data_IF_351684101212
#
_entry.id   IF_351684101212
#
_cell.length_a   1.000
_cell.length_b   1.000
_cell.length_c   1.000
_cell.angle_alpha   90.00
_cell.angle_beta   90.00
_cell.angle_gamma   90.00
#
_symmetry.space_group_name_H-M   'P 1'
#
loop_
_entity.id
_entity.type
_entity.pdbx_description
1 polymer ?
#
# COMPACT_ATOMS: atom_id res chain seq x y z
N UNK A 1 14.49 -47.43 -23.68
CA UNK A 1 13.82 -46.46 -23.41
C UNK A 1 12.86 -46.23 -24.61
N UNK A 2 11.33 -45.90 -24.24
CA UNK A 2 10.77 -45.80 -25.56
C UNK A 2 10.95 -44.41 -26.16
N UNK A 3 10.27 -45.12 -27.25
CA UNK A 3 10.22 -43.64 -28.32
C UNK A 3 9.67 -42.54 -28.41
N UNK A 4 9.40 -40.89 -28.42
CA UNK A 4 8.40 -40.09 -28.44
C UNK A 4 7.25 -40.77 -29.14
N UNK A 5 7.18 -41.00 -30.41
CA UNK A 5 5.82 -41.67 -30.90
C UNK A 5 5.51 -43.00 -29.84
N UNK A 6 6.03 -43.69 -29.75
CA UNK A 6 5.54 -44.68 -28.91
C UNK A 6 4.58 -44.12 -27.53
N UNK A 7 5.21 -43.29 -27.08
CA UNK A 7 5.07 -42.41 -26.22
C UNK A 7 3.60 -41.79 -26.06
N UNK A 8 3.63 -41.33 -27.26
CA UNK A 8 2.26 -40.28 -27.57
C UNK A 8 1.02 -41.27 -27.81
N UNK A 9 1.23 -42.10 -28.67
CA UNK A 9 0.49 -43.56 -28.75
C UNK A 9 0.12 -44.17 -27.70
N UNK A 10 0.83 -44.21 -26.79
CA UNK A 10 0.82 -44.62 -25.06
C UNK A 10 -0.29 -43.72 -24.39
N UNK A 11 0.03 -42.58 -24.42
CA UNK A 11 -0.69 -40.92 -23.79
C UNK A 11 -2.25 -41.37 -24.13
N UNK A 12 -2.88 -41.38 -23.17
CA UNK A 12 -4.13 -41.02 -22.94
C UNK A 12 -4.40 -39.74 -23.56
N UNK A 13 -5.05 -39.02 -24.23
CA UNK A 13 -5.80 -37.67 -24.08
C UNK A 13 -6.90 -37.14 -22.75
N UNK A 14 -6.57 -36.44 -22.30
CA UNK A 14 -7.64 -36.48 -21.25
C UNK A 14 -8.68 -35.02 -21.80
N UNK A 15 -9.67 -34.96 -21.84
CA UNK A 15 -10.53 -33.90 -22.06
C UNK A 15 -10.56 -33.32 -20.80
N UNK A 16 -10.73 -31.87 -20.51
CA UNK A 16 -11.07 -31.15 -19.56
C UNK A 16 -11.57 -30.16 -19.83
N UNK A 17 -12.51 -29.18 -19.03
CA UNK A 17 -13.09 -28.07 -19.04
C UNK A 17 -12.67 -26.99 -18.42
N UNK A 18 -12.78 -25.54 -19.17
CA UNK A 18 -12.06 -24.39 -18.50
C UNK A 18 -13.37 -24.09 -16.83
N UNK A 19 -12.53 -24.01 -15.75
CA UNK A 19 -13.46 -23.96 -14.55
C UNK A 19 -13.45 -21.94 -14.85
N UNK A 20 -14.65 -20.88 -14.42
CA UNK A 20 -14.32 -19.77 -14.06
C UNK A 20 -13.32 -19.00 -13.54
N UNK A 21 -12.98 -18.12 -13.44
CA UNK A 21 -12.54 -17.19 -12.81
C UNK A 21 -12.32 -17.05 -11.49
N UNK A 22 -11.34 -17.42 -10.59
CA UNK A 22 -11.71 -17.58 -8.72
C UNK A 22 -12.21 -16.28 -8.78
N UNK A 23 -13.73 -16.20 -7.92
CA UNK A 23 -14.11 -14.67 -7.39
C UNK A 23 -13.52 -14.07 -6.08
N UNK A 24 -12.36 -13.53 -6.48
CA UNK A 24 -11.61 -12.71 -5.29
C UNK A 24 -10.85 -11.66 -6.21
N UNK A 25 -11.21 -10.62 -5.79
CA UNK A 25 -10.41 -9.24 -6.41
C UNK A 25 -8.81 -9.69 -6.35
N UNK A 26 -8.50 -9.59 -7.32
CA UNK A 26 -6.81 -9.88 -8.32
C UNK A 26 -6.11 -8.50 -8.15
N UNK A 27 -5.04 -7.90 -7.05
CA UNK A 27 -4.55 -6.83 -7.07
C UNK A 27 -2.97 -7.06 -7.17
N UNK A 28 -2.70 -6.58 -8.48
CA UNK A 28 -1.54 -6.45 -8.77
C UNK A 28 -0.63 -5.41 -7.91
N UNK A 29 0.82 -5.89 -7.38
CA UNK A 29 1.05 -4.99 -6.43
C UNK A 29 3.00 -4.68 -7.07
N UNK A 30 2.93 -3.38 -7.37
CA UNK A 30 4.60 -3.39 -7.19
C UNK A 30 5.33 -2.45 -6.16
N UNK A 31 6.29 -3.29 -5.98
CA UNK A 31 6.51 -2.18 -4.44
C UNK A 31 8.37 -2.40 -4.82
N UNK A 32 8.81 -1.54 -3.61
CA UNK A 32 10.32 -1.78 -3.47
C UNK A 32 10.95 -2.76 -3.65
N UNK A 33 12.14 -3.16 -3.91
CA UNK A 33 12.97 -3.95 -3.67
C UNK A 33 13.34 -4.07 -2.12
N UNK A 34 13.22 -3.15 -1.62
CA UNK A 34 13.69 -2.94 0.26
C UNK A 34 12.76 -2.97 0.84
N UNK A 35 11.35 -3.05 0.37
CA UNK A 35 10.03 -3.03 1.25
C UNK A 35 10.31 -4.49 1.58
N UNK A 36 10.29 -4.84 3.38
CA UNK A 36 10.16 -6.07 3.56
C UNK A 36 8.60 -6.35 4.36
N UNK A 37 7.76 -5.41 4.42
CA UNK A 37 6.71 -5.37 5.44
C UNK A 37 5.17 -5.23 4.51
N UNK A 38 5.07 -5.15 3.71
CA UNK A 38 3.56 -4.65 2.75
C UNK A 38 3.17 -6.06 2.35
N UNK A 39 3.83 -7.22 1.90
CA UNK A 39 3.27 -8.41 1.58
C UNK A 39 2.79 -9.02 2.94
N UNK A 40 3.80 -9.06 3.99
CA UNK A 40 3.02 -9.11 5.48
C UNK A 40 2.19 -8.91 5.50
N UNK A 41 2.04 -7.62 5.41
CA UNK A 41 0.64 -6.73 6.03
C UNK A 41 -0.23 -7.55 4.93
N UNK A 42 -0.31 -7.61 4.49
CA UNK A 42 -1.09 -7.59 3.30
C UNK A 42 -1.78 -8.95 3.13
N UNK A 43 -0.97 -9.97 3.69
CA UNK A 43 -1.24 -11.39 3.83
C UNK A 43 -2.42 -11.40 4.93
N UNK A 44 -2.19 -10.63 5.77
CA UNK A 44 -3.08 -10.66 7.13
C UNK A 44 -4.71 -10.35 6.89
N UNK A 45 -4.50 -9.61 5.65
CA UNK A 45 -6.07 -8.39 5.00
C UNK A 45 -6.42 -9.63 4.00
N UNK A 46 -5.83 -10.17 3.03
CA UNK A 46 -6.00 -10.29 2.09
C UNK A 46 -7.69 -11.67 2.04
N UNK A 47 -6.97 -12.54 3.51
CA UNK A 47 -8.89 -13.51 3.80
C UNK A 47 -8.63 -14.12 2.21
N UNK A 48 -10.06 -14.51 2.44
CA UNK A 48 -10.78 -15.12 0.76
C UNK A 48 -11.26 -14.25 -0.14
N UNK A 49 -10.98 -12.74 0.22
CA UNK A 49 -11.60 -11.78 -0.49
C UNK A 49 -10.98 -10.95 -1.46
N UNK A 50 -9.97 -10.97 -1.37
CA UNK A 50 -8.77 -11.25 -2.55
C UNK A 50 -7.44 -11.77 -2.44
N UNK A 51 -6.88 -11.90 -3.55
CA UNK A 51 -5.48 -12.53 -3.73
C UNK A 51 -4.39 -11.26 -4.43
N UNK A 52 -2.98 -11.69 -3.93
CA UNK A 52 -1.92 -10.03 -4.44
C UNK A 52 -1.10 -10.91 -4.99
N UNK A 53 -0.94 -10.28 -6.29
CA UNK A 53 0.31 -10.59 -7.27
C UNK A 53 1.40 -10.16 -7.22
N UNK A 54 2.29 -9.83 -6.72
CA UNK A 54 3.80 -8.63 -6.46
C UNK A 54 4.31 -9.05 -7.73
N UNK A 55 5.49 -7.84 -7.81
CA UNK A 55 6.75 -7.43 -8.31
C UNK A 55 7.08 -6.51 -7.51
N UNK A 56 8.85 -6.64 -8.00
CA UNK A 56 9.56 -5.40 -7.07
C UNK A 56 9.95 -4.38 -8.28
N UNK A 57 10.43 -3.40 -8.18
CA UNK A 57 10.83 -2.25 -8.75
C UNK A 57 12.77 -1.95 -7.68
N UNK A 58 13.71 -2.14 -8.59
CA UNK A 58 14.99 -1.34 -8.16
C UNK A 58 14.64 -0.01 -7.25
N UNK A 59 15.64 -0.17 -6.11
CA UNK A 59 15.89 1.32 -5.06
C UNK A 59 16.99 1.95 -4.68
N UNK A 60 17.19 2.69 -5.40
CA UNK A 60 18.13 3.70 -5.02
C UNK A 60 17.98 4.95 -3.68
N UNK A 61 18.47 5.10 -2.33
CA UNK A 61 18.29 5.67 -1.49
C UNK A 61 18.39 7.49 -2.13
N UNK A 62 19.08 7.38 -3.08
CA UNK A 62 19.32 8.84 -4.14
C UNK A 62 17.99 9.41 -4.53
N UNK A 63 17.67 10.29 -4.09
CA UNK A 63 16.29 11.27 -4.95
C UNK A 63 16.63 11.97 -5.99
N UNK A 64 17.49 11.55 -6.82
CA UNK A 64 17.73 12.87 -7.66
C UNK A 64 16.43 12.32 -8.94
N UNK A 65 16.30 14.07 -9.83
CA UNK A 65 15.75 13.23 -11.10
C UNK A 65 15.99 11.78 -11.79
N UNK A 66 17.07 11.84 -12.37
CA UNK A 66 17.74 10.11 -13.02
C UNK A 66 16.95 8.88 -12.13
N UNK A 67 17.34 8.90 -10.74
CA UNK A 67 16.99 7.98 -10.18
C UNK A 67 15.25 7.63 -10.11
N UNK A 68 14.18 8.89 -9.95
CA UNK A 68 12.98 8.72 -10.34
C UNK A 68 12.31 8.52 -11.55
N UNK A 69 13.28 8.68 -12.68
CA UNK A 69 12.99 8.01 -13.81
C UNK A 69 13.31 6.70 -14.23
N UNK A 70 14.35 6.11 -13.48
CA UNK A 70 14.63 4.79 -13.58
C UNK A 70 13.73 4.15 -12.86
N UNK A 71 13.30 4.71 -11.64
CA UNK A 71 11.75 4.37 -10.53
C UNK A 71 10.14 3.95 -11.76
N UNK A 72 10.52 5.11 -12.52
CA UNK A 72 9.09 5.22 -13.10
C UNK A 72 9.15 4.24 -13.92
N UNK A 73 10.25 3.96 -15.03
CA UNK A 73 10.72 3.24 -16.21
C UNK A 73 10.34 1.76 -15.06
N UNK A 74 10.97 1.75 -14.40
CA UNK A 74 10.79 0.01 -13.50
C UNK A 74 9.59 0.16 -13.02
N UNK A 75 8.57 0.69 -12.70
CA UNK A 75 7.25 0.41 -12.16
C UNK A 75 6.46 -0.32 -13.62
N UNK A 76 6.70 0.45 -14.14
CA UNK A 76 6.38 0.17 -15.67
C UNK A 76 6.40 -1.29 -15.97
N UNK A 77 7.55 -1.90 -16.24
CA UNK A 77 8.59 -2.99 -15.91
C UNK A 77 8.00 -4.18 -15.28
N UNK A 78 7.96 -4.00 -14.13
CA UNK A 78 7.89 -4.80 -12.82
C UNK A 78 6.17 -4.99 -12.80
N UNK A 79 5.47 -3.90 -13.62
CA UNK A 79 4.02 -4.25 -13.81
C UNK A 79 3.88 -5.22 -14.79
N UNK A 80 4.59 -5.52 -15.88
CA UNK A 80 4.32 -6.31 -16.90
C UNK A 80 4.51 -7.79 -16.35
N UNK A 81 5.01 -7.80 -15.82
CA UNK A 81 5.87 -9.19 -15.12
C UNK A 81 4.53 -9.87 -14.35
N UNK A 82 3.63 -8.69 -13.64
CA UNK A 82 2.57 -9.44 -13.02
C UNK A 82 1.64 -10.06 -13.27
N UNK A 83 1.39 -11.43 -12.99
CA UNK A 83 0.81 -12.79 -13.29
C UNK A 83 0.21 -12.74 -15.01
N UNK A 84 1.52 -12.65 -15.51
CA UNK A 84 0.97 -13.06 -17.31
C UNK A 84 -0.28 -13.60 -17.36
N UNK A 85 -0.85 -13.49 -18.07
CA UNK A 85 -2.10 -14.57 -18.72
C UNK A 85 -3.53 -14.69 -17.25
N UNK A 86 -3.47 -13.57 -16.33
CA UNK A 86 -4.47 -13.09 -15.47
C UNK A 86 -4.93 -11.74 -15.55
N UNK A 87 -5.86 -11.22 -15.28
CA UNK A 87 -6.48 -10.09 -15.49
C UNK A 87 -5.96 -9.72 -13.88
N UNK A 88 -6.21 -8.36 -13.83
CA UNK A 88 -5.75 -7.60 -12.69
C UNK A 88 -7.16 -6.90 -12.84
N UNK A 89 -7.86 -6.81 -11.43
CA UNK A 89 -9.07 -6.13 -10.90
C UNK A 89 -8.79 -4.32 -10.67
N UNK A 90 -7.30 -4.43 -9.97
CA UNK A 90 -6.56 -3.32 -9.75
C UNK A 90 -5.34 -3.26 -9.69
N UNK A 91 -4.46 -1.90 -9.79
CA UNK A 91 -3.14 -1.95 -9.56
C UNK A 91 -2.75 -0.96 -8.08
N UNK A 92 -1.25 -1.79 -7.40
CA UNK A 92 -1.38 -0.49 -6.49
C UNK A 92 0.65 -0.48 -6.51
N UNK A 93 0.91 0.29 -6.03
CA UNK A 93 2.23 1.04 -6.04
C UNK A 93 2.78 0.87 -4.57
N UNK A 94 3.66 -0.04 -4.01
CA UNK A 94 3.79 0.13 -2.63
C UNK A 94 5.50 1.13 -2.01
N UNK A 95 5.15 1.81 -2.23
CA UNK A 95 6.25 3.52 -2.19
C UNK A 95 5.32 4.69 -1.41
N UNK A 96 5.27 5.10 -0.60
CA UNK A 96 4.66 6.61 0.13
C UNK A 96 5.35 7.76 -0.22
N UNK A 97 6.87 7.44 -0.22
CA UNK A 97 7.64 9.01 -0.59
C UNK A 97 7.65 9.10 -2.41
N UNK A 98 7.89 8.14 -3.20
CA UNK A 98 7.99 7.80 -4.71
C UNK A 98 6.43 8.23 -4.87
N UNK A 99 5.46 7.57 -4.50
CA UNK A 99 3.93 8.16 -5.06
C UNK A 99 3.81 9.96 -4.93
N UNK A 100 4.34 10.13 -3.95
CA UNK A 100 4.37 11.43 -3.36
C UNK A 100 4.89 12.45 -4.45
N UNK A 101 6.09 12.32 -4.99
CA UNK A 101 6.94 13.09 -6.25
C UNK A 101 6.60 12.51 -7.38
N UNK A 102 6.39 11.18 -7.72
CA UNK A 102 6.29 11.09 -9.19
C UNK A 102 4.42 11.58 -9.39
N UNK A 103 3.71 11.69 -8.28
CA UNK A 103 2.40 11.91 -8.26
C UNK A 103 1.18 11.02 -8.89
N UNK A 104 0.25 11.29 -7.96
CA UNK A 104 -1.04 10.12 -8.06
C UNK A 104 -1.32 9.49 -9.37
N UNK A 105 -1.24 10.46 -10.65
CA UNK A 105 -2.17 10.06 -12.11
C UNK A 105 -0.77 9.88 -12.77
N UNK A 106 0.24 9.93 -12.89
CA UNK A 106 1.52 9.34 -13.32
C UNK A 106 1.56 7.79 -12.80
N UNK A 107 2.07 8.17 -11.46
CA UNK A 107 1.49 6.25 -10.54
C UNK A 107 0.79 5.54 -11.65
N UNK A 108 -0.47 6.05 -11.68
CA UNK A 108 -1.44 5.27 -11.90
C UNK A 108 -1.01 4.83 -13.76
N UNK A 109 -0.89 5.48 -14.50
CA UNK A 109 -0.95 5.63 -16.20
C UNK A 109 0.23 4.66 -16.28
N UNK A 110 1.84 4.93 -15.33
CA UNK A 110 2.73 3.61 -15.40
C UNK A 110 2.25 2.31 -14.83
N UNK A 111 1.48 2.14 -13.89
CA UNK A 111 0.87 0.80 -12.97
C UNK A 111 0.20 0.26 -14.50
N UNK A 112 -0.61 0.86 -14.90
CA UNK A 112 -1.93 0.62 -15.80
C UNK A 112 -1.59 0.46 -17.54
N UNK A 113 0.07 0.74 -17.99
CA UNK A 113 0.19 1.02 -18.78
C UNK A 113 -0.35 -0.07 -20.25
N UNK A 114 -0.02 -1.13 -20.00
CA UNK A 114 -0.53 -2.12 -20.49
C UNK A 114 -1.68 -3.60 -20.18
N UNK A 115 -2.43 -2.84 -19.21
CA UNK A 115 -3.15 -3.77 -18.21
C UNK A 115 -4.77 -2.94 -18.46
N UNK A 116 -5.20 -2.41 -19.85
CA UNK A 116 -6.55 -2.00 -20.15
C UNK A 116 -6.72 -1.02 -19.22
N UNK A 117 -7.63 -0.73 -19.18
CA UNK A 117 -8.55 0.30 -18.68
C UNK A 117 -8.70 0.34 -16.91
N UNK A 118 -8.36 -0.06 -15.88
CA UNK A 118 -8.31 -0.88 -14.51
C UNK A 118 -7.51 0.63 -13.88
N UNK A 119 -7.92 0.35 -12.58
CA UNK A 119 -8.20 1.37 -11.79
C UNK A 119 -6.81 1.03 -11.07
N UNK A 120 -5.85 2.10 -10.41
CA UNK A 120 -4.59 2.18 -9.94
C UNK A 120 -4.57 2.45 -8.38
N UNK A 121 -3.76 2.55 -7.35
CA UNK A 121 -3.84 2.74 -6.25
C UNK A 121 -2.34 3.45 -5.54
N UNK A 122 -2.00 4.00 -4.41
CA UNK A 122 -0.95 3.74 -3.82
C UNK A 122 -0.95 4.72 -2.77
N UNK A 123 -0.33 4.36 -1.64
CA UNK A 123 -0.38 5.18 -0.29
C UNK A 123 -0.62 6.32 -0.06
N UNK A 124 -0.57 7.48 -0.94
CA UNK A 124 -0.87 8.80 -1.14
C UNK A 124 -2.13 9.17 -1.37
N UNK A 125 -2.47 8.64 -2.76
CA UNK A 125 -3.84 8.54 -2.98
C UNK A 125 -4.66 7.89 -2.38
N UNK A 126 -4.87 6.58 -1.14
CA UNK A 126 -5.37 5.95 -1.10
C UNK A 126 -5.18 6.64 0.85
N UNK A 127 -4.15 7.25 1.30
CA UNK A 127 -4.43 8.11 2.70
C UNK A 127 -5.22 9.04 2.22
N UNK A 128 -5.65 9.97 1.28
CA UNK A 128 -6.23 10.88 0.68
C UNK A 128 -7.86 10.84 1.13
N UNK A 129 -7.83 9.71 0.34
CA UNK A 129 -9.74 8.87 0.09
C UNK A 129 -9.62 7.94 1.73
N UNK A 130 -9.20 8.10 2.42
CA UNK A 130 -8.83 7.19 3.82
C UNK A 130 -9.82 8.32 4.81
N UNK A 131 -8.95 9.29 4.54
CA UNK A 131 -9.21 10.58 5.03
C UNK A 131 -10.32 11.30 4.86
N UNK A 132 -11.09 11.44 4.05
CA UNK A 132 -12.00 11.84 3.54
C UNK A 132 -13.43 10.39 3.78
N UNK A 133 -13.25 9.24 3.30
CA UNK A 133 -14.17 8.25 4.10
C UNK A 133 -14.40 8.87 5.52
N UNK A 134 -13.18 8.79 6.30
CA UNK A 134 -13.76 9.14 8.22
C UNK A 134 -13.59 10.48 8.18
N UNK A 135 -14.29 11.17 7.44
CA UNK A 135 -14.69 12.91 7.76
C UNK A 135 -13.55 13.15 8.54
N UNK A 136 -11.99 13.15 8.47
CA UNK A 136 -11.13 13.85 9.31
C UNK A 136 -10.65 15.28 8.26
N UNK A 137 -10.32 15.69 8.55
CA UNK A 137 -9.94 17.31 7.99
C UNK A 137 -8.48 17.60 9.22
N UNK A 138 -8.40 17.27 10.47
CA UNK A 138 -7.23 17.37 11.02
C UNK A 138 -6.59 16.21 11.47
N UNK A 139 -5.04 16.55 11.28
CA UNK A 139 -4.73 15.47 10.52
C UNK A 139 -3.11 15.61 11.74
N UNK A 140 -2.80 14.10 12.16
CA UNK A 140 -1.82 13.97 13.00
C UNK A 140 -0.89 13.14 11.90
N UNK A 141 0.62 13.65 11.62
CA UNK A 141 1.31 13.07 11.29
C UNK A 141 2.01 12.28 11.63
N UNK A 142 2.43 10.45 12.02
CA UNK A 142 3.68 9.60 12.32
C UNK A 142 4.14 9.82 11.32
N UNK A 143 5.86 10.22 11.21
CA UNK A 143 6.99 9.77 10.19
C UNK A 143 8.10 9.04 10.54
N UNK A 144 8.71 7.89 9.70
CA UNK A 144 9.49 7.41 9.85
C UNK A 144 11.09 8.35 9.05
N UNK A 145 10.69 8.92 8.49
CA UNK A 145 11.39 9.65 7.41
C UNK A 145 12.27 10.99 8.04
N UNK A 146 13.61 11.24 7.46
CA UNK A 146 14.38 12.63 7.32
C UNK A 146 13.22 14.12 6.91
N UNK A 147 13.92 15.00 7.29
CA UNK A 147 13.07 16.49 6.93
C UNK A 147 12.86 16.42 5.47
N UNK A 148 13.76 15.85 4.59
CA UNK A 148 13.87 15.95 3.17
C UNK A 148 12.51 15.38 2.61
N UNK A 149 12.50 14.53 3.37
CA UNK A 149 11.33 13.90 2.72
C UNK A 149 10.18 14.11 3.42
N UNK A 150 9.92 14.32 4.82
CA UNK A 150 8.55 14.71 5.55
C UNK A 150 8.10 16.35 5.00
N UNK A 151 8.90 17.14 4.77
CA UNK A 151 8.38 18.64 4.16
C UNK A 151 7.70 18.32 2.86
N UNK A 152 8.20 17.91 1.88
CA UNK A 152 7.09 17.56 0.65
C UNK A 152 5.96 16.82 0.95
N UNK A 153 5.88 16.05 2.21
CA UNK A 153 4.66 15.01 2.23
C UNK A 153 3.73 16.05 3.30
N UNK A 154 4.22 17.23 4.28
CA UNK A 154 3.73 18.22 4.62
C UNK A 154 2.66 19.38 3.90
N UNK A 155 3.66 19.73 3.00
CA UNK A 155 2.96 20.37 1.50
C UNK A 155 1.97 19.93 0.97
N UNK A 156 2.00 18.23 0.60
CA UNK A 156 1.01 17.56 -0.38
C UNK A 156 -0.29 17.52 0.44
N UNK A 157 -0.04 17.27 1.69
CA UNK A 157 -1.32 17.21 2.57
C UNK A 157 -1.76 19.02 2.91
N UNK A 158 -1.02 18.76 3.21
CA UNK A 158 -1.78 21.06 3.57
C UNK A 158 -2.61 21.52 1.65
N UNK A 159 -1.85 21.11 0.58
CA UNK A 159 -2.42 21.60 -0.43
C UNK A 159 -3.36 21.05 -1.02
N UNK A 160 -3.61 19.55 -0.20
CA UNK A 160 -5.08 19.04 -0.42
C UNK A 160 -6.29 19.10 0.52
N UNK A 161 -5.71 20.22 1.23
CA UNK A 161 -7.23 20.91 1.74
C UNK A 161 -6.84 20.35 3.68
N UNK A 162 -5.80 19.48 3.82
CA UNK A 162 -6.01 18.97 5.55
C UNK A 162 -4.78 19.51 6.20
N UNK A 163 -5.57 20.03 7.20
CA UNK A 163 -4.84 20.67 8.08
C UNK A 163 -3.88 19.12 9.14
N UNK A 164 -2.94 19.24 9.00
CA UNK A 164 -1.59 19.19 9.56
C UNK A 164 -1.16 19.78 10.93
N UNK A 165 -2.09 19.22 11.96
CA UNK A 165 -1.91 19.88 13.41
C UNK A 165 -1.20 19.59 13.98
N UNK A 166 -0.16 18.03 13.56
CA UNK A 166 1.37 17.88 14.71
C UNK A 166 1.71 17.14 13.57
N UNK A 167 3.65 17.07 13.50
CA UNK A 167 3.88 16.17 12.21
C UNK A 167 5.39 15.42 13.70
N UNK A 168 5.15 14.46 13.82
CA UNK A 168 6.06 13.66 14.73
C UNK A 168 7.46 12.62 13.40
N UNK A 169 8.79 12.98 13.86
CA UNK A 169 9.31 12.54 12.56
C UNK A 169 10.25 11.54 13.39
N UNK A 170 10.71 10.64 13.07
CA UNK A 170 11.77 9.47 13.82
C UNK A 170 13.39 9.47 13.23
N UNK A 171 13.16 10.45 12.00
CA UNK A 171 14.57 10.84 11.00
C UNK A 171 15.69 9.67 10.37
N UNK A 172 14.92 8.26 10.12
CA UNK A 172 15.62 7.53 10.12
C UNK A 172 15.72 7.50 8.50
N UNK A 173 16.75 7.56 7.69
CA UNK A 173 17.72 7.71 6.44
C UNK A 173 17.63 6.22 5.98
N UNK A 174 17.35 5.45 6.18
CA UNK A 174 17.50 3.79 5.72
C UNK A 174 16.37 3.59 5.45
N UNK A 175 15.41 3.23 4.62
CA UNK A 175 14.12 2.42 4.17
C UNK A 175 14.06 1.28 5.13
N UNK A 176 15.01 0.13 5.02
CA UNK A 176 15.38 -1.12 5.44
C UNK A 176 15.42 -0.93 6.80
N UNK A 177 15.81 0.29 7.51
CA UNK A 177 15.90 0.18 8.91
C UNK A 177 14.21 0.90 9.78
N UNK A 178 13.81 1.18 8.98
CA UNK A 178 12.04 1.58 9.43
C UNK A 178 11.40 0.30 9.97
N UNK A 179 11.86 -1.01 9.19
CA UNK A 179 10.93 -1.93 9.91
C UNK A 179 11.47 -2.41 11.12
N UNK A 180 12.50 -1.73 11.82
CA UNK A 180 13.17 -2.13 13.16
C UNK A 180 12.22 -1.15 14.12
N UNK A 181 11.73 -0.10 13.79
CA UNK A 181 11.11 0.42 15.19
C UNK A 181 10.57 -0.37 15.67
N UNK A 182 10.46 -0.27 16.68
CA UNK A 182 9.83 -0.87 18.12
C UNK A 182 8.78 -0.19 18.37
N UNK A 183 7.92 -1.45 18.89
CA UNK A 183 5.97 -0.90 19.16
C UNK A 183 6.50 0.32 20.38
N UNK A 184 7.44 -0.09 21.29
CA UNK A 184 7.16 0.95 22.74
C UNK A 184 7.76 2.56 21.73
N UNK A 185 8.68 2.67 20.84
CA UNK A 185 9.28 3.78 20.63
C UNK A 185 7.71 4.30 19.85
N UNK A 186 7.27 3.82 18.60
CA UNK A 186 5.75 3.95 18.24
C UNK A 186 4.93 4.28 19.56
N UNK A 187 4.48 4.14 20.29
CA UNK A 187 3.00 4.11 21.33
C UNK A 187 3.96 5.79 22.04
N UNK A 188 5.63 5.68 22.65
CA UNK A 188 6.08 7.11 23.25
C UNK A 188 5.77 7.87 22.27
N UNK A 189 6.04 8.39 21.13
CA UNK A 189 5.84 9.16 20.08
C UNK A 189 4.89 9.91 19.73
N UNK A 190 3.34 8.79 19.85
CA UNK A 190 2.14 8.73 19.72
C UNK A 190 1.87 9.72 21.10
N UNK A 191 2.07 9.15 22.39
CA UNK A 191 2.12 9.76 23.22
C UNK A 191 2.47 11.25 23.45
N UNK A 192 3.48 11.88 23.11
CA UNK A 192 4.25 13.07 22.76
C UNK A 192 3.34 13.70 21.62
N UNK A 193 2.99 12.56 20.91
CA UNK A 193 2.36 13.90 19.39
C UNK A 193 1.10 14.29 20.10
N UNK A 194 0.16 13.23 20.65
CA UNK A 194 -1.41 13.68 20.52
C UNK A 194 -1.92 14.27 21.92
N UNK A 195 -0.84 14.53 22.75
CA UNK A 195 -1.26 14.83 24.27
C UNK A 195 -1.88 16.04 24.29
N UNK A 196 -1.82 17.02 23.73
CA UNK A 196 -2.40 18.26 23.32
C UNK A 196 -2.48 18.46 22.08
N UNK A 197 -3.19 17.54 21.01
CA UNK A 197 -3.45 17.56 20.18
C UNK A 197 -4.89 17.51 19.46
N UNK A 198 -5.71 18.56 18.85
CA UNK A 198 -6.72 18.47 18.66
C UNK A 198 -7.16 17.67 16.65
N UNK A 199 -5.91 16.37 17.00
CA UNK A 199 -6.23 16.03 15.23
C UNK A 199 -7.73 14.51 15.60
N UNK A 200 -8.21 15.01 14.60
CA UNK A 200 -9.09 14.03 14.17
C UNK A 200 -8.75 12.38 14.15
N UNK A 201 -7.25 12.24 13.36
CA UNK A 201 -7.06 10.82 12.80
C UNK A 201 -5.54 11.15 12.69
N UNK A 202 -4.72 10.06 12.95
CA UNK A 202 -3.59 9.62 12.72
C UNK A 202 -3.29 9.25 11.61
N UNK A 203 -2.06 9.97 11.25
CA UNK A 203 -1.81 8.96 9.76
C UNK A 203 -0.13 8.77 10.02
N UNK A 204 0.00 7.34 9.92
CA UNK A 204 1.37 6.80 10.24
C UNK A 204 1.89 5.99 8.97
N UNK A 205 2.70 6.77 8.19
CA UNK A 205 3.14 7.06 6.80
C UNK A 205 4.52 6.23 6.84
N UNK A 206 4.18 5.60 5.72
CA UNK A 206 5.76 4.47 5.26
C UNK A 206 5.07 2.79 5.33
N UNK A 207 5.40 2.18 3.82
CA UNK A 207 4.96 0.95 3.75
C UNK A 207 5.65 -0.11 4.51
N UNK A 208 7.11 0.26 4.95
CA UNK A 208 8.03 -0.29 5.67
C UNK A 208 7.55 -0.27 7.33
N UNK A 209 6.81 0.55 7.51
CA UNK A 209 6.27 1.02 9.79
C UNK A 209 5.36 -0.18 9.84
N UNK A 210 6.03 -1.37 10.45
CA UNK A 210 5.20 -2.49 10.98
C UNK A 210 4.01 -2.60 11.62
N UNK A 211 3.62 -1.28 12.09
CA UNK A 211 2.32 -0.64 12.52
C UNK A 211 0.82 -1.39 12.65
N UNK A 212 0.49 -2.47 11.07
CA UNK A 212 -0.89 -2.55 11.34
C UNK A 212 -1.30 -3.44 12.32
N UNK A 213 0.01 -4.25 12.84
CA UNK A 213 -1.00 -4.95 13.81
C UNK A 213 -1.08 -4.61 15.15
N UNK A 214 -0.96 -3.24 15.39
CA UNK A 214 -1.00 -2.42 16.75
C UNK A 214 -2.00 -1.43 16.33
N UNK A 215 -2.63 -0.97 15.44
CA UNK A 215 -3.80 -0.31 14.65
C UNK A 215 -4.73 0.01 15.98
N UNK A 216 -5.36 -1.42 15.84
CA UNK A 216 -6.70 -1.50 16.98
C UNK A 216 -6.15 -1.29 18.56
N UNK A 217 -5.50 -1.68 18.75
CA UNK A 217 -4.59 -1.17 20.21
C UNK A 217 -4.45 0.66 20.48
N UNK A 218 -3.69 0.87 19.32
CA UNK A 218 -3.68 2.46 19.18
C UNK A 218 -4.45 3.45 19.09
N UNK A 219 -5.89 2.85 18.45
CA UNK A 219 -7.12 3.33 18.35
C UNK A 219 -7.54 3.46 19.72
N UNK A 220 -7.46 2.17 20.67
CA UNK A 220 -8.32 2.12 21.67
C UNK A 220 -7.76 2.94 22.71
N UNK A 221 -6.19 2.69 22.31
CA UNK A 221 -5.43 3.81 23.74
C UNK A 221 -5.66 5.05 23.49
N UNK A 222 -6.06 6.07 22.16
CA UNK A 222 -5.45 7.12 21.76
C UNK A 222 -7.31 7.80 21.81
N UNK A 223 -8.19 7.00 21.89
CA UNK A 223 -9.53 7.13 21.44
C UNK A 223 -9.77 7.93 20.16
N UNK A 224 -8.57 7.54 18.81
CA UNK A 224 -8.53 8.36 17.48
C UNK A 224 -8.08 7.38 16.55
N UNK A 225 -8.79 7.21 15.35
CA UNK A 225 -8.97 6.58 14.21
C UNK A 225 -7.07 6.38 13.68
N UNK A 226 -6.59 5.50 13.51
CA UNK A 226 -5.42 5.18 12.45
C UNK A 226 -5.86 5.09 11.25
N UNK A 227 -4.74 5.43 10.29
CA UNK A 227 -4.56 5.32 9.03
C UNK A 227 -2.94 4.79 8.60
N UNK A 228 -2.76 4.34 8.60
CA UNK A 228 -1.31 3.52 7.68
C UNK A 228 -0.82 3.30 6.55
N UNK A 229 -0.17 3.93 5.60
CA UNK A 229 -0.02 3.32 4.16
C UNK A 229 -0.69 1.83 3.70
N UNK A 230 -0.30 1.04 4.57
CA UNK A 230 -0.76 -0.53 3.82
C UNK A 230 -2.21 -0.76 4.93
N UNK A 231 -2.67 -0.29 5.14
CA UNK A 231 -3.98 -0.41 5.21
C UNK A 231 -4.99 0.13 4.61
N UNK A 232 -4.87 1.92 4.37
CA UNK A 232 -5.26 2.58 3.52
C UNK A 232 -5.22 1.95 1.93
N UNK A 233 -4.05 1.96 1.71
CA UNK A 233 -3.68 1.12 0.62
C UNK A 233 -4.48 0.10 -0.33
N UNK A 234 -4.82 -0.85 0.76
CA UNK A 234 -5.41 -2.32 0.97
C UNK A 234 -7.30 -1.67 0.65
N UNK A 235 -7.67 -1.33 1.20
CA UNK A 235 -8.89 -0.26 2.15
C UNK A 235 -9.31 0.40 0.27
N UNK A 236 -8.29 1.24 -0.04
CA UNK A 236 -8.42 1.88 -1.58
C UNK A 236 -8.92 0.74 -2.78
N UNK A 237 -8.04 0.07 -2.81
CA UNK A 237 -7.90 -1.21 -3.90
C UNK A 237 -8.86 -1.89 -3.64
N UNK A 238 -9.77 -2.44 -2.93
CA UNK A 238 -10.98 -3.33 -2.49
C UNK A 238 -11.87 -2.00 -3.14
N UNK A 239 -12.10 -0.68 -2.84
CA UNK A 239 -12.68 0.57 -2.77
C UNK A 239 -12.87 0.35 -4.08
N UNK A 240 -12.49 0.42 -4.86
CA UNK A 240 -12.13 0.60 -6.23
C UNK A 240 -12.66 -0.14 -7.32
N UNK A 241 -12.48 -1.31 -7.03
CA UNK A 241 -13.24 -2.27 -7.87
C UNK A 241 -14.52 -2.64 -7.18
N UNK A 242 -15.40 -1.54 -6.41
CA UNK A 242 -16.51 -1.65 -6.08
C UNK A 242 -16.58 -2.77 -5.06
N UNK A 243 -15.71 -3.11 -3.78
CA UNK A 243 -16.07 -4.27 -2.93
C UNK A 243 -15.31 -3.74 -1.42
N UNK A 244 -16.06 -3.83 -0.56
CA UNK A 244 -15.98 -3.79 1.06
C UNK A 244 -15.36 -4.18 1.42
N UNK A 245 -13.17 -3.79 1.87
CA UNK A 245 -12.63 -4.53 2.65
C UNK A 245 -13.29 -4.60 3.77
N UNK A 246 -13.51 -6.01 4.54
CA UNK A 246 -13.45 -6.64 5.98
C UNK A 246 -12.59 -6.83 6.55
N UNK A 247 -11.53 -6.53 7.38
CA UNK A 247 -10.55 -7.07 7.89
C UNK A 247 -10.23 -6.61 9.86
N UNK A 248 -11.14 -7.37 10.33
CA UNK A 248 -11.55 -7.30 11.83
C UNK A 248 -10.27 -7.13 12.51
N UNK A 249 -9.93 -6.30 13.82
CA UNK A 249 -9.12 -5.98 14.09
C UNK A 249 -8.02 -4.89 13.77
N UNK A 250 -7.86 -4.71 12.50
CA UNK A 250 -7.12 -3.75 11.85
C UNK A 250 -7.80 -2.62 11.78
N UNK A 251 -8.46 -1.62 13.03
CA UNK A 251 -8.94 -0.73 13.03
C UNK A 251 -10.11 -0.20 12.46
N UNK A 252 -10.60 1.10 12.53
CA UNK A 252 -11.94 1.62 12.30
C UNK A 252 -12.06 1.70 10.33
N UNK A 253 -10.82 1.80 9.92
CA UNK A 253 -10.73 2.48 8.34
C UNK A 253 -11.28 1.08 7.58
N UNK A 254 -10.89 -0.14 8.13
CA UNK A 254 -11.15 -2.06 7.70
C UNK A 254 -12.16 -2.50 8.31
N UNK A 255 -12.98 -1.50 9.54
CA UNK A 255 -13.71 -2.38 9.92
C UNK A 255 -15.50 -1.78 10.14
N UNK A 256 -15.33 0.10 9.97
CA UNK A 256 -16.59 0.62 9.58
C UNK A 256 -17.39 0.13 8.00
N UNK A 257 -18.38 -0.32 8.24
CA UNK A 257 -19.28 -0.52 7.21
C UNK A 257 -20.29 0.91 7.34
N UNK A 258 -19.21 2.41 7.18
CA UNK A 258 -19.66 3.33 6.89
C UNK A 258 -20.88 3.21 5.48
N UNK A 259 -22.41 3.19 6.39
CA UNK A 259 -23.57 2.62 5.01
C UNK A 259 -23.57 3.83 4.30
#
# INVERSE_FOLDING_TARGET
MMSFEAFTSFEQPLAHKQAPRINRVHIGLVQLSTDHSLEMDWAKLLGTQAGVFSSRVYYSSEMTPEALDEIATGISDASDLIATGLTMDVMAFGCTSASIIIGQEKVAELLTKNRGDIPATNPWTAAKAAFKHLNAQKIAVFSPYPTSVNYPLYQQLTDADFDVVTLGSLGIERDTDITLVSKESMFEALELMLKDSDAELVFMSCTNLRVLDYIEEIEAKFGIPVVCSNSAMFWHAMHLTGKVATCPGFGKLLNDQVA
#
